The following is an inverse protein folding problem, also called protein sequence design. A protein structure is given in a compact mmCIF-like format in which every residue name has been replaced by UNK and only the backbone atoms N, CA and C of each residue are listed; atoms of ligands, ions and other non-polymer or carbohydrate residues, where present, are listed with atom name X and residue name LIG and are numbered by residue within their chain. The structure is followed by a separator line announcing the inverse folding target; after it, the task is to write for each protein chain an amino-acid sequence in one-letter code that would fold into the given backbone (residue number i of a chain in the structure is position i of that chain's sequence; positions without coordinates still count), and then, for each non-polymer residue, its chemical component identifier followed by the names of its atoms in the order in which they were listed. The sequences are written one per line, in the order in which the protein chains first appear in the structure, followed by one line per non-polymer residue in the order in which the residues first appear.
data_IF_517048712992
#
_entry.id   IF_517048712992
#
_cell.length_a   1.000
_cell.length_b   1.000
_cell.length_c   1.000
_cell.angle_alpha   90.00
_cell.angle_beta   90.00
_cell.angle_gamma   90.00
#
_symmetry.space_group_name_H-M   'P 1'
#
loop_
_entity.id
_entity.type
_entity.pdbx_description
1 polymer ?
#
# COMPACT_ATOMS: atom_id res chain seq x y z
N UNK A 1 -2.22 9.17 -11.08
CA UNK A 1 -1.27 7.71 -10.87
C UNK A 1 -2.02 6.12 -10.05
N UNK A 2 -2.21 6.53 -9.00
CA UNK A 2 -2.50 5.53 -8.38
C UNK A 2 -3.80 4.58 -9.10
N UNK A 3 -4.50 5.26 -8.82
CA UNK A 3 -6.04 4.97 -10.05
C UNK A 3 -5.77 4.15 -11.37
N UNK A 4 -4.74 4.88 -11.95
CA UNK A 4 -4.80 4.76 -13.79
C UNK A 4 -4.05 3.51 -13.72
N UNK A 5 -2.51 3.54 -12.77
CA UNK A 5 -2.21 1.84 -12.69
C UNK A 5 -3.00 0.48 -12.37
N UNK A 6 -3.94 0.75 -11.33
CA UNK A 6 -4.72 -0.24 -10.83
C UNK A 6 -5.90 -0.35 -12.26
N UNK A 7 -6.10 0.46 -12.81
CA UNK A 7 -7.67 0.61 -14.05
C UNK A 7 -6.65 0.00 -15.22
N UNK A 8 -5.24 0.25 -15.83
CA UNK A 8 -4.58 -0.23 -16.77
C UNK A 8 -4.63 -1.88 -16.19
N UNK A 9 -4.61 -2.12 -15.24
CA UNK A 9 -4.06 -3.72 -14.57
C UNK A 9 -5.05 -4.43 -14.33
N UNK A 10 -6.58 -3.86 -14.24
CA UNK A 10 -7.83 -4.25 -13.85
C UNK A 10 -7.76 -5.90 -13.50
N UNK A 11 -7.24 -6.45 -14.35
CA UNK A 11 -7.41 -8.18 -14.40
C UNK A 11 -6.69 -8.54 -12.77
N UNK A 12 -5.73 -8.12 -12.48
CA UNK A 12 -5.29 -8.58 -11.51
C UNK A 12 -6.35 -8.35 -9.93
N UNK A 13 -5.94 -9.06 -9.24
CA UNK A 13 -6.72 -9.06 -7.75
C UNK A 13 -6.04 -9.13 -7.11
N UNK A 14 -4.65 -8.39 -7.16
CA UNK A 14 -4.27 -7.54 -5.52
C UNK A 14 -3.09 -6.51 -6.31
N UNK A 15 -3.38 -5.58 -5.45
CA UNK A 15 -2.08 -4.94 -5.71
C UNK A 15 -1.30 -4.54 -4.76
N UNK A 16 -0.05 -4.33 -4.38
CA UNK A 16 0.78 -4.08 -3.34
C UNK A 16 1.53 -2.65 -3.27
N UNK A 17 1.76 -2.38 -2.66
CA UNK A 17 2.51 -0.99 -2.17
C UNK A 17 3.71 -0.95 -1.41
N UNK A 18 4.49 -0.14 -1.00
CA UNK A 18 5.61 -0.27 0.56
C UNK A 18 5.92 1.49 0.46
N UNK A 19 6.05 1.98 1.80
CA UNK A 19 6.22 2.80 2.40
C UNK A 19 6.81 3.15 3.54
N UNK A 20 7.39 4.51 3.71
CA UNK A 20 8.21 4.44 5.49
C UNK A 20 7.21 4.46 6.68
N UNK A 21 6.91 4.34 7.56
CA UNK A 21 6.24 4.56 8.99
C UNK A 21 6.32 5.93 9.25
N UNK A 22 6.97 6.57 8.85
CA UNK A 22 7.11 7.96 9.12
C UNK A 22 6.36 9.15 7.90
N UNK A 23 5.74 8.17 6.67
CA UNK A 23 5.30 8.58 5.70
C UNK A 23 3.49 8.75 5.97
N UNK A 24 3.22 9.53 6.60
CA UNK A 24 1.54 9.41 7.42
C UNK A 24 0.79 10.35 6.20
N UNK A 25 0.96 11.19 5.74
CA UNK A 25 0.55 11.16 4.12
C UNK A 25 0.07 10.48 3.23
N UNK A 26 1.16 9.07 2.89
CA UNK A 26 0.64 8.21 2.05
C UNK A 26 0.22 6.80 2.88
N UNK A 27 0.25 6.54 4.17
CA UNK A 27 -0.31 6.24 4.69
C UNK A 27 -2.31 6.44 5.14
N UNK A 28 -2.27 8.00 4.97
CA UNK A 28 -3.57 8.56 4.73
C UNK A 28 -4.24 7.90 3.84
N UNK A 29 -3.44 8.28 2.64
CA UNK A 29 -3.63 8.22 1.39
C UNK A 29 -4.25 7.13 0.85
N UNK A 30 -3.14 6.34 1.18
CA UNK A 30 -3.60 4.50 0.80
C UNK A 30 -4.54 3.59 1.38
N UNK A 31 -5.21 4.27 2.65
CA UNK A 31 -5.71 3.91 3.65
C UNK A 31 -7.13 4.26 3.09
N UNK A 32 -7.40 5.36 2.84
CA UNK A 32 -8.37 6.33 1.90
C UNK A 32 -8.90 5.21 0.21
N UNK A 33 -7.65 4.50 -0.09
CA UNK A 33 -7.79 4.13 -1.23
C UNK A 33 -7.83 2.53 -0.96
N UNK A 34 -8.49 1.92 0.22
CA UNK A 34 -9.11 0.70 0.13
C UNK A 34 -7.43 0.01 0.54
N UNK A 35 -6.53 0.27 0.54
CA UNK A 35 -5.28 -0.23 1.00
C UNK A 35 -4.83 -0.85 2.29
N UNK A 36 -4.75 -1.71 3.01
CA UNK A 36 -4.23 -2.11 4.27
C UNK A 36 -3.20 -2.36 4.29
N UNK A 37 -2.65 -2.12 5.58
CA UNK A 37 -1.36 -3.20 6.10
C UNK A 37 -1.46 -4.29 5.99
N UNK A 38 -0.89 -5.46 5.46
CA UNK A 38 -0.27 -6.81 5.59
C UNK A 38 0.98 -6.94 6.36
N UNK A 39 2.14 -6.25 6.14
CA UNK A 39 3.02 -6.51 6.29
C UNK A 39 3.41 -5.56 7.06
N UNK A 40 4.92 -5.70 8.02
CA UNK A 40 5.74 -4.49 8.43
C UNK A 40 6.94 -4.69 8.44
N UNK A 41 8.41 -4.46 8.41
CA UNK A 41 9.59 -4.86 8.29
C UNK A 41 10.07 -3.87 9.14
N UNK A 42 10.99 -3.93 10.01
CA UNK A 42 12.03 -2.80 10.79
C UNK A 42 13.12 -2.97 9.78
N UNK A 43 13.93 -2.24 9.42
CA UNK A 43 14.59 -1.68 8.67
C UNK A 43 16.01 -1.54 9.58
N UNK A 44 16.12 -0.54 9.89
CA UNK A 44 16.90 -0.05 11.39
C UNK A 44 15.91 0.20 12.45
N UNK A 45 16.41 1.12 12.97
CA UNK A 45 16.14 2.17 14.25
C UNK A 45 15.50 3.11 13.85
N UNK A 46 15.48 3.66 12.94
CA UNK A 46 15.04 4.71 12.17
C UNK A 46 13.92 4.68 11.16
N UNK A 47 14.09 3.21 10.52
CA UNK A 47 13.02 3.46 8.99
C UNK A 47 12.63 1.52 9.88
N UNK A 48 11.17 1.53 9.96
CA UNK A 48 10.10 0.41 9.47
C UNK A 48 9.73 0.69 8.16
N UNK A 49 10.01 -0.15 7.00
CA UNK A 49 8.89 -0.09 5.87
C UNK A 49 7.40 -0.99 5.95
N UNK A 50 6.18 -0.28 5.63
CA UNK A 50 5.28 -0.90 5.81
C UNK A 50 4.57 -1.18 4.23
N UNK A 51 4.21 -2.46 4.22
CA UNK A 51 3.69 -3.39 3.24
C UNK A 51 1.93 -2.99 2.78
N UNK A 52 1.74 -2.41 1.89
CA UNK A 52 0.41 -2.53 1.89
C UNK A 52 -1.27 -3.06 0.28
N UNK A 53 -1.56 -3.84 0.66
CA UNK A 53 -2.08 -4.34 -0.09
C UNK A 53 -3.66 -3.71 -0.58
N UNK A 54 -4.56 -3.84 -1.35
CA UNK A 54 -5.55 -3.64 -2.03
C UNK A 54 -6.33 -5.12 -2.59
N UNK A 55 -6.81 -6.04 -2.26
CA UNK A 55 -7.71 -6.77 -2.85
C UNK A 55 -9.00 -7.03 -3.58
N UNK A 56 -9.10 -7.11 -4.83
CA UNK A 56 -11.37 -6.89 -5.09
C UNK A 56 -11.62 -8.44 -4.29
N UNK A 57 -12.43 -8.10 -3.74
CA UNK A 57 -13.77 -8.95 -2.87
C UNK A 57 -14.58 -9.16 -3.73
N UNK A 58 -14.00 -10.28 -4.54
CA UNK A 58 -15.32 -11.19 -5.32
C UNK A 58 -16.71 -11.40 -4.74
#
# INVERSE_FOLDING_TARGET
MLREVEQMFKEYRRFELFTGHKSKKNLYLYGKKGYKIFKSQVINEKLTMMYLEKKEIS
#
